data_IF_377072334901
#
_entry.id   IF_377072334901
#
_cell.length_a   1.000
_cell.length_b   1.000
_cell.length_c   1.000
_cell.angle_alpha   90.00
_cell.angle_beta   90.00
_cell.angle_gamma   90.00
#
_symmetry.space_group_name_H-M   'P 1'
#
loop_
_entity.id
_entity.type
_entity.pdbx_description
1 polymer ?
#
# COMPACT_ATOMS: atom_id res chain seq x y z
N UNK A 1 -13.75 -3.54 66.78
CA UNK A 1 -13.16 -2.41 65.86
C UNK A 1 -12.44 -3.42 64.50
N UNK A 2 -13.57 -3.36 63.41
CA UNK A 2 -13.33 -3.76 61.73
C UNK A 2 -11.73 -2.96 61.57
N UNK A 3 -10.73 -3.55 61.00
CA UNK A 3 -9.94 -2.73 59.95
C UNK A 3 -10.23 -2.89 58.58
N UNK A 4 -10.87 -2.01 58.29
CA UNK A 4 -10.78 -1.91 56.46
C UNK A 4 -9.45 -1.57 55.99
N UNK A 5 -8.88 -3.10 55.59
CA UNK A 5 -7.70 -2.73 54.16
C UNK A 5 -8.53 -1.99 52.97
N UNK A 6 -7.86 -0.29 52.90
CA UNK A 6 -7.87 0.23 51.54
C UNK A 6 -7.06 -0.77 50.72
N UNK A 7 -7.18 -1.14 49.54
CA UNK A 7 -6.93 -1.24 48.51
C UNK A 7 -6.27 -0.24 47.56
N UNK A 8 -5.16 0.39 47.57
CA UNK A 8 -4.77 1.12 46.60
C UNK A 8 -4.90 -0.01 45.18
N UNK A 9 -5.10 0.24 44.06
CA UNK A 9 -4.84 0.03 43.13
C UNK A 9 -4.04 1.10 42.80
N UNK A 10 -2.61 0.55 41.29
CA UNK A 10 -2.32 1.17 40.95
C UNK A 10 -2.53 1.72 39.56
N UNK A 11 -3.51 2.28 39.42
CA UNK A 11 -3.33 3.39 37.81
C UNK A 11 -2.46 3.12 37.49
N UNK A 12 -2.01 1.68 36.43
CA UNK A 12 -1.19 2.03 35.05
C UNK A 12 -1.61 3.02 34.27
N UNK A 13 -1.34 4.06 34.51
CA UNK A 13 -1.00 5.32 33.28
C UNK A 13 -0.48 5.07 32.13
N UNK A 14 -1.31 4.33 31.68
CA UNK A 14 -0.74 4.15 29.63
C UNK A 14 -0.25 5.14 29.43
N UNK A 15 1.44 5.29 29.17
CA UNK A 15 2.09 6.41 28.57
C UNK A 15 1.61 6.49 27.04
N UNK A 16 0.38 6.69 26.41
CA UNK A 16 -0.02 6.91 25.31
C UNK A 16 0.77 8.19 24.71
N UNK A 17 1.52 9.01 23.86
CA UNK A 17 1.66 9.94 23.07
C UNK A 17 0.55 10.70 22.91
N UNK A 18 0.22 11.79 23.41
CA UNK A 18 -0.68 12.72 23.27
C UNK A 18 -0.63 13.36 21.58
N UNK A 19 -2.06 13.42 20.96
CA UNK A 19 -2.39 14.24 20.11
C UNK A 19 -1.32 14.97 19.24
N UNK A 20 -0.76 15.77 20.66
CA UNK A 20 0.07 16.92 20.33
C UNK A 20 1.33 16.25 20.03
N UNK A 21 1.88 15.67 20.76
CA UNK A 21 3.23 14.10 20.31
C UNK A 21 3.29 14.10 19.14
N UNK A 22 2.06 13.41 18.44
CA UNK A 22 1.40 12.29 17.22
C UNK A 22 1.36 13.14 16.52
N UNK A 23 1.25 14.72 16.43
CA UNK A 23 1.05 15.35 15.20
C UNK A 23 2.29 16.87 15.03
N UNK A 24 2.93 16.81 16.16
CA UNK A 24 3.28 18.24 16.37
C UNK A 24 4.83 17.59 16.54
N UNK A 25 5.93 18.69 15.85
CA UNK A 25 7.18 18.42 16.85
C UNK A 25 7.89 20.25 17.32
N UNK A 26 8.60 19.89 18.01
CA UNK A 26 9.33 21.50 18.19
C UNK A 26 10.34 21.43 18.05
N UNK A 27 11.38 22.33 17.60
CA UNK A 27 12.91 22.66 16.82
C UNK A 27 12.61 21.25 15.30
N UNK A 28 13.71 22.02 14.56
CA UNK A 28 14.73 21.06 13.52
C UNK A 28 14.95 19.96 13.98
N UNK A 29 14.14 19.00 14.80
CA UNK A 29 14.65 17.45 14.83
C UNK A 29 14.86 17.02 13.76
N UNK A 30 16.10 17.34 13.10
CA UNK A 30 16.85 16.43 11.60
C UNK A 30 15.48 15.28 11.62
N UNK A 31 14.44 15.57 10.84
CA UNK A 31 14.26 13.80 10.79
C UNK A 31 14.78 13.62 9.46
N UNK A 32 15.98 13.59 9.56
CA UNK A 32 16.77 12.33 8.54
C UNK A 32 17.13 11.78 9.60
N UNK A 33 15.74 10.74 10.34
CA UNK A 33 16.12 9.27 10.27
C UNK A 33 17.20 8.73 9.70
N UNK A 34 18.16 8.61 10.50
CA UNK A 34 19.38 7.78 9.37
C UNK A 34 19.05 6.50 8.91
N UNK A 35 18.75 6.67 7.59
CA UNK A 35 18.28 5.45 7.02
C UNK A 35 19.13 3.93 7.35
N UNK A 36 17.73 2.99 8.32
CA UNK A 36 18.95 1.92 8.56
C UNK A 36 18.70 0.56 7.19
N UNK A 37 19.86 0.15 7.40
CA UNK A 37 19.58 -0.74 6.37
C UNK A 37 18.75 -2.14 6.78
N UNK A 38 17.24 -2.48 6.17
CA UNK A 38 16.43 -3.48 7.04
C UNK A 38 17.61 -4.45 6.71
N UNK A 39 17.72 -5.60 7.73
CA UNK A 39 17.93 -7.12 7.87
C UNK A 39 17.52 -7.64 6.51
N UNK A 40 18.08 -8.38 5.67
CA UNK A 40 17.41 -9.34 4.77
C UNK A 40 16.95 -10.51 5.23
N UNK A 41 16.11 -11.19 4.77
CA UNK A 41 15.66 -12.14 5.53
C UNK A 41 16.10 -13.70 4.96
N UNK A 42 16.75 -14.21 5.60
CA UNK A 42 17.21 -15.88 5.15
C UNK A 42 15.82 -16.64 4.39
N UNK A 43 16.04 -17.61 4.00
CA UNK A 43 15.22 -18.35 2.82
C UNK A 43 14.32 -19.11 4.17
N UNK A 44 15.21 -19.43 5.54
CA UNK A 44 14.37 -20.37 6.23
C UNK A 44 13.13 -19.35 7.38
N UNK A 45 13.83 -18.05 7.04
CA UNK A 45 12.79 -17.20 7.97
C UNK A 45 11.22 -17.20 6.86
N UNK A 46 11.66 -16.72 5.58
CA UNK A 46 10.59 -16.60 4.98
C UNK A 46 9.63 -17.96 4.94
N UNK A 47 10.29 -19.14 4.83
CA UNK A 47 9.43 -20.12 4.88
C UNK A 47 8.72 -20.58 6.22
N UNK A 48 9.64 -19.84 7.34
CA UNK A 48 8.59 -20.02 8.59
C UNK A 48 7.30 -18.57 9.09
N UNK A 49 7.72 -17.57 8.23
CA UNK A 49 6.60 -16.43 8.09
C UNK A 49 6.01 -16.45 7.04
N UNK A 50 5.75 -17.32 6.33
CA UNK A 50 4.87 -17.46 5.30
C UNK A 50 3.60 -17.66 6.10
N UNK A 51 2.54 -16.56 4.89
CA UNK A 51 0.90 -16.91 5.38
C UNK A 51 0.80 -18.62 5.48
N UNK A 52 -0.13 -19.00 6.45
CA UNK A 52 -0.60 -20.58 6.14
C UNK A 52 -1.23 -21.08 4.75
N UNK A 53 -2.28 -19.94 4.28
CA UNK A 53 -2.59 -20.49 2.98
C UNK A 53 -2.04 -20.56 1.93
N UNK A 54 -0.23 -20.11 1.80
CA UNK A 54 0.55 -20.64 0.94
C UNK A 54 1.40 -21.73 0.99
N UNK A 55 1.08 -22.68 0.30
CA UNK A 55 1.70 -23.63 -0.01
C UNK A 55 3.16 -23.32 -1.28
N UNK A 56 4.22 -23.80 -1.02
CA UNK A 56 5.64 -23.52 -1.91
C UNK A 56 6.10 -24.79 -2.25
N UNK A 57 6.27 -24.55 -3.26
CA UNK A 57 6.69 -26.22 -4.11
C UNK A 57 8.01 -25.79 -4.64
N UNK A 58 9.16 -26.39 -5.11
CA UNK A 58 10.26 -26.59 -6.08
C UNK A 58 10.26 -27.25 -7.02
N UNK A 59 9.92 -26.77 -8.19
CA UNK A 59 10.05 -27.31 -9.79
C UNK A 59 11.18 -27.60 -9.88
N UNK A 60 11.05 -28.46 -10.54
CA UNK A 60 12.75 -29.27 -11.28
C UNK A 60 12.82 -28.31 -13.16
N UNK A 61 11.99 -27.86 -13.38
CA UNK A 61 12.15 -26.86 -14.31
C UNK A 61 11.48 -25.99 -14.56
N UNK A 62 12.02 -24.69 -14.67
CA UNK A 62 11.45 -23.24 -14.38
C UNK A 62 12.27 -22.49 -14.96
N UNK A 63 11.51 -21.27 -14.93
CA UNK A 63 12.11 -19.95 -15.60
C UNK A 63 12.79 -19.17 -14.43
N UNK A 64 14.34 -19.00 -14.08
CA UNK A 64 15.09 -18.33 -13.32
C UNK A 64 14.56 -16.81 -13.30
N UNK A 65 14.48 -16.14 -12.04
CA UNK A 65 14.66 -15.02 -11.98
C UNK A 65 15.47 -13.78 -12.78
N UNK A 66 16.63 -14.11 -12.89
CA UNK A 66 17.43 -13.28 -14.12
C UNK A 66 16.86 -13.39 -15.49
N UNK A 67 16.38 -14.66 -16.24
CA UNK A 67 15.76 -14.71 -17.49
C UNK A 67 14.60 -13.73 -17.22
N UNK A 68 13.80 -14.15 -16.68
CA UNK A 68 12.43 -13.20 -16.16
C UNK A 68 12.65 -11.72 -16.35
N UNK A 69 13.38 -11.78 -15.25
CA UNK A 69 13.44 -9.92 -15.38
C UNK A 69 14.44 -9.32 -16.49
N UNK A 70 14.90 -9.82 -16.61
CA UNK A 70 16.10 -9.41 -18.36
C UNK A 70 14.99 -9.41 -19.67
N UNK A 71 14.40 -10.21 -19.65
CA UNK A 71 13.60 -10.54 -21.01
C UNK A 71 11.93 -9.31 -20.64
N UNK A 72 12.15 -9.68 -19.19
CA UNK A 72 10.60 -7.98 -18.83
C UNK A 72 11.06 -6.73 -19.18
N UNK A 73 12.39 -6.23 -18.68
CA UNK A 73 13.27 -5.42 -18.47
C UNK A 73 14.05 -4.57 -20.13
N UNK A 74 13.91 -5.77 -21.09
CA UNK A 74 14.51 -5.47 -22.30
C UNK A 74 13.18 -5.17 -23.42
N UNK A 75 12.30 -5.65 -22.57
CA UNK A 75 10.59 -5.13 -23.74
C UNK A 75 9.77 -4.01 -22.94
N UNK A 76 10.50 -3.14 -21.74
CA UNK A 76 10.26 -1.89 -21.31
C UNK A 76 11.00 -0.96 -21.89
N UNK A 77 12.29 -1.19 -22.04
CA UNK A 77 13.29 -0.44 -22.29
C UNK A 77 13.01 -0.46 -24.03
N UNK A 78 12.83 -1.40 -24.63
CA UNK A 78 12.41 -1.21 -25.99
C UNK A 78 11.03 -0.80 -26.43
N UNK A 79 10.11 -0.49 -25.41
CA UNK A 79 8.95 -0.02 -26.15
C UNK A 79 9.02 0.40 -27.23
N UNK A 80 8.83 0.41 -28.53
CA UNK A 80 8.48 0.94 -29.66
C UNK A 80 6.89 0.74 -29.47
N UNK A 81 6.22 1.57 -30.07
CA UNK A 81 4.89 1.81 -30.29
C UNK A 81 4.51 0.59 -30.35
N UNK A 82 4.45 -0.43 -31.06
CA UNK A 82 4.24 -1.48 -30.96
C UNK A 82 3.96 -2.48 -30.53
N UNK A 83 5.11 -3.08 -29.93
CA UNK A 83 4.63 -4.03 -28.33
C UNK A 83 4.23 -3.43 -27.05
N UNK A 84 4.02 -1.92 -26.76
CA UNK A 84 2.82 -1.12 -26.11
C UNK A 84 1.70 -1.32 -26.23
N UNK A 85 1.13 -1.21 -27.93
CA UNK A 85 0.29 -1.70 -28.27
C UNK A 85 -0.32 -3.21 -28.27
N UNK A 86 0.10 -3.99 -28.65
CA UNK A 86 0.18 -5.21 -28.14
C UNK A 86 -0.18 -5.56 -27.09
N UNK A 87 0.82 -4.79 -26.13
CA UNK A 87 0.14 -4.77 -24.83
C UNK A 87 -0.99 -4.50 -24.12
N UNK A 88 -1.54 -3.40 -24.87
CA UNK A 88 -2.52 -2.54 -24.46
C UNK A 88 -3.83 -3.38 -25.10
N UNK A 89 -3.65 -3.90 -25.90
CA UNK A 89 -4.94 -5.05 -26.57
C UNK A 89 -4.80 -6.38 -26.41
N UNK A 90 -4.08 -6.39 -25.77
CA UNK A 90 -4.11 -7.91 -24.68
C UNK A 90 -4.30 -7.57 -23.81
N UNK A 91 -4.96 -6.61 -23.14
CA UNK A 91 -5.32 -6.57 -21.52
C UNK A 91 -6.25 -5.61 -21.93
N UNK A 92 -6.57 -5.00 -23.28
CA UNK A 92 -7.69 -4.26 -23.01
C UNK A 92 -9.30 -4.77 -22.24
N UNK A 93 -9.65 -5.81 -22.32
CA UNK A 93 -10.88 -5.75 -21.50
C UNK A 93 -10.62 -5.93 -19.84
N UNK A 94 -9.83 -6.43 -19.54
CA UNK A 94 -9.31 -6.18 -18.36
C UNK A 94 -9.12 -4.85 -17.41
N UNK A 95 -8.53 -3.54 -18.40
CA UNK A 95 -8.35 -2.38 -18.56
C UNK A 95 -9.79 -1.91 -18.27
N UNK A 96 -10.93 -2.02 -19.15
CA UNK A 96 -11.65 -1.55 -18.95
C UNK A 96 -12.96 -1.99 -17.28
N UNK A 97 -12.34 -2.90 -17.13
CA UNK A 97 -13.09 -3.48 -15.91
C UNK A 97 -12.27 -2.80 -14.81
N UNK A 98 -11.15 -2.69 -14.69
CA UNK A 98 -10.39 -2.47 -13.54
C UNK A 98 -9.78 -0.73 -14.13
N UNK A 99 -10.50 -0.23 -14.77
CA UNK A 99 -9.90 0.73 -14.77
C UNK A 99 -8.54 1.49 -15.27
N UNK A 100 -7.79 0.74 -15.12
CA UNK A 100 -6.09 0.88 -15.17
C UNK A 100 -5.50 0.43 -13.83
N UNK A 101 -6.08 0.31 -12.90
CA UNK A 101 -6.12 0.05 -11.42
C UNK A 101 -4.02 -1.09 -11.39
N UNK A 102 -4.09 -1.78 -12.38
CA UNK A 102 -2.69 -2.95 -12.79
C UNK A 102 -1.87 -2.98 -13.37
N UNK A 103 -0.78 -3.33 -13.47
CA UNK A 103 0.16 -4.14 -14.46
C UNK A 103 -0.78 -5.66 -14.37
N UNK A 104 -0.56 -5.80 -15.90
CA UNK A 104 -0.77 -7.37 -15.86
C UNK A 104 -0.19 -8.36 -16.68
N UNK A 105 0.20 -9.48 -16.41
CA UNK A 105 1.17 -10.28 -16.77
C UNK A 105 0.74 -11.48 -17.32
N UNK A 106 -0.20 -12.02 -16.81
CA UNK A 106 -0.89 -13.69 -17.35
C UNK A 106 -2.19 -12.89 -16.87
N UNK A 107 -2.57 -14.11 -17.68
CA UNK A 107 -4.03 -14.88 -17.82
C UNK A 107 -4.83 -15.62 -18.58
N UNK A 108 -5.76 -16.26 -18.09
CA UNK A 108 -5.99 -17.61 -18.15
C UNK A 108 -7.41 -17.58 -18.25
N UNK A 109 -8.34 -17.80 -19.50
CA UNK A 109 -9.54 -18.43 -19.80
C UNK A 109 -9.66 -19.73 -19.01
N UNK A 110 -10.79 -19.85 -18.40
CA UNK A 110 -11.63 -21.55 -17.39
C UNK A 110 -13.04 -21.31 -17.90
N UNK A 111 -13.35 -21.98 -18.94
CA UNK A 111 -14.94 -21.47 -18.53
C UNK A 111 -15.20 -20.40 -19.69
N UNK A 112 -16.44 -20.27 -18.67
CA UNK A 112 -16.76 -18.53 -18.43
C UNK A 112 -16.10 -17.63 -17.89
N UNK A 113 -15.08 -17.85 -17.05
CA UNK A 113 -14.19 -16.99 -16.07
C UNK A 113 -13.16 -16.68 -16.75
N UNK A 114 -12.73 -15.44 -16.90
CA UNK A 114 -11.40 -14.85 -17.26
C UNK A 114 -10.62 -14.56 -15.82
N UNK A 115 -9.52 -15.35 -15.60
CA UNK A 115 -8.70 -15.41 -14.53
C UNK A 115 -7.36 -14.23 -15.37
N UNK A 116 -7.05 -13.48 -14.40
CA UNK A 116 -5.32 -13.02 -14.60
C UNK A 116 -4.73 -12.61 -13.43
N UNK A 117 -3.54 -12.63 -13.58
CA UNK A 117 -2.16 -11.82 -12.58
C UNK A 117 -2.14 -10.38 -12.68
N UNK A 118 -2.76 -9.30 -11.68
CA UNK A 118 -2.34 -8.18 -11.94
C UNK A 118 -1.52 -7.47 -10.75
N UNK A 119 -0.83 -6.48 -11.01
CA UNK A 119 0.21 -5.71 -9.71
C UNK A 119 -0.21 -4.76 -9.94
N UNK A 120 -0.10 -3.75 -8.89
CA UNK A 120 -0.63 -2.18 -8.70
C UNK A 120 0.68 -2.39 -7.55
N UNK A 121 1.10 -0.80 -6.69
CA UNK A 121 1.36 -0.66 -5.65
C UNK A 121 1.50 -0.99 -4.17
N UNK A 122 0.33 -1.72 -4.35
CA UNK A 122 -0.16 -2.15 -2.79
C UNK A 122 1.04 -4.03 -2.87
N UNK A 123 0.77 -4.25 -3.91
CA UNK A 123 0.91 -5.88 -4.31
C UNK A 123 0.02 -6.22 -5.34
N UNK A 124 0.83 -7.72 -5.22
CA UNK A 124 -0.03 -9.26 -6.40
C UNK A 124 -1.41 -9.08 -6.23
N UNK A 125 -2.13 -9.59 -7.22
CA UNK A 125 -3.85 -9.68 -7.14
C UNK A 125 -3.75 -10.28 -8.16
N UNK A 126 -4.85 -11.74 -7.79
CA UNK A 126 -5.91 -12.81 -8.50
C UNK A 126 -7.29 -11.39 -9.19
N UNK A 127 -7.04 -11.38 -10.24
CA UNK A 127 -8.42 -10.92 -10.98
C UNK A 127 -9.08 -11.94 -11.42
N UNK A 128 -10.39 -12.01 -11.67
CA UNK A 128 -11.39 -12.67 -11.84
C UNK A 128 -12.77 -11.64 -12.49
N UNK A 129 -13.10 -12.06 -13.91
CA UNK A 129 -14.33 -11.38 -14.71
C UNK A 129 -14.72 -12.62 -15.12
N UNK A 130 -15.87 -13.03 -14.46
CA UNK A 130 -17.27 -13.78 -14.55
C UNK A 130 -18.59 -13.47 -14.94
N UNK A 131 -18.93 -13.36 -16.21
CA UNK A 131 -20.56 -13.65 -16.32
C UNK A 131 -20.15 -11.55 -16.61
N UNK A 132 -19.21 -10.39 -16.74
CA UNK A 132 -19.22 -9.87 -16.69
C UNK A 132 -19.07 -8.62 -15.36
N UNK A 133 -18.89 -9.77 -14.43
CA UNK A 133 -18.45 -8.81 -12.97
C UNK A 133 -17.32 -9.38 -12.57
N UNK A 134 -16.15 -8.37 -12.48
CA UNK A 134 -15.10 -8.13 -12.02
C UNK A 134 -14.99 -8.38 -10.23
N UNK A 135 -13.71 -8.78 -10.17
CA UNK A 135 -13.56 -8.81 -8.85
C UNK A 135 -12.25 -8.66 -8.87
N UNK A 136 -11.28 -8.60 -7.93
CA UNK A 136 -9.69 -8.58 -7.50
C UNK A 136 -9.57 -9.05 -5.91
N UNK A 137 -8.40 -9.79 -6.25
CA UNK A 137 -8.41 -10.80 -4.72
C UNK A 137 -6.96 -10.11 -4.06
N UNK A 138 -6.69 -9.62 -3.61
CA UNK A 138 -5.35 -9.54 -3.02
C UNK A 138 -4.39 -10.76 -2.33
N UNK A 139 -3.56 -11.09 -2.89
CA UNK A 139 -2.38 -12.36 -2.20
C UNK A 139 -2.03 -12.20 -1.15
N UNK A 140 -1.43 -11.19 -0.59
CA UNK A 140 -1.14 -10.59 0.79
C UNK A 140 0.39 -11.44 1.11
N UNK A 141 1.31 -11.44 -0.52
CA UNK A 141 2.56 -12.08 -0.71
C UNK A 141 3.72 -10.48 -1.12
N UNK A 142 4.42 -10.58 -0.08
CA UNK A 142 5.53 -9.71 -0.43
C UNK A 142 6.35 -9.48 -1.22
N UNK A 143 6.12 -8.47 -1.90
CA UNK A 143 7.36 -8.36 -3.19
C UNK A 143 8.64 -8.08 -2.98
N UNK A 144 8.87 -8.35 -1.41
CA UNK A 144 10.09 -8.09 -0.71
C UNK A 144 10.84 -9.61 -0.93
N UNK A 145 9.91 -10.72 -0.43
CA UNK A 145 10.22 -12.06 -0.43
C UNK A 145 9.94 -13.13 -1.51
N UNK A 146 8.38 -12.67 -2.02
CA UNK A 146 8.12 -13.54 -3.72
C UNK A 146 8.44 -12.57 -4.51
N UNK A 147 8.82 -13.35 -5.08
CA UNK A 147 8.98 -12.49 -6.91
C UNK A 147 8.09 -13.39 -7.54
N UNK A 148 7.07 -12.77 -8.68
CA UNK A 148 6.01 -13.42 -9.73
C UNK A 148 6.83 -13.80 -10.78
N UNK A 149 6.99 -14.98 -11.22
CA UNK A 149 7.30 -14.81 -13.33
C UNK A 149 6.56 -13.80 -14.00
N UNK A 150 6.80 -12.79 -14.59
CA UNK A 150 5.81 -12.37 -15.58
C UNK A 150 5.07 -13.12 -16.69
N UNK A 151 6.24 -13.92 -17.74
CA UNK A 151 5.84 -15.12 -18.16
C UNK A 151 5.60 -16.82 -17.25
N UNK A 152 4.39 -17.05 -16.56
CA UNK A 152 4.08 -18.05 -16.72
C UNK A 152 4.11 -19.40 -17.30
N UNK A 153 4.99 -20.35 -17.40
CA UNK A 153 4.92 -21.41 -18.18
C UNK A 153 3.79 -22.40 -18.25
N UNK A 154 3.20 -22.62 -17.08
CA UNK A 154 1.97 -22.78 -16.78
C UNK A 154 1.21 -22.12 -16.43
N UNK A 155 -0.71 -22.99 -16.55
CA UNK A 155 -1.84 -22.65 -16.47
C UNK A 155 -1.90 -22.06 -15.10
N UNK A 156 -2.05 -20.75 -14.55
CA UNK A 156 -2.36 -20.03 -13.50
C UNK A 156 -3.29 -20.58 -12.40
N UNK A 157 -4.50 -21.37 -12.93
CA UNK A 157 -5.54 -22.20 -12.30
C UNK A 157 -5.47 -23.43 -12.94
N UNK A 158 -5.44 -24.27 -11.71
CA UNK A 158 -5.67 -25.86 -12.07
C UNK A 158 -6.27 -25.88 -10.90
N UNK A 159 -7.55 -26.74 -11.51
CA UNK A 159 -8.36 -26.86 -10.07
C UNK A 159 -9.25 -26.06 -9.35
N UNK A 160 -9.35 -26.06 -7.94
CA UNK A 160 -9.58 -25.46 -7.16
C UNK A 160 -7.90 -23.99 -6.32
N UNK A 161 -6.97 -24.37 -7.41
CA UNK A 161 -5.45 -23.26 -7.02
C UNK A 161 -5.15 -22.43 -7.65
N UNK A 162 -4.99 -21.64 -7.02
CA UNK A 162 -3.92 -20.68 -8.18
C UNK A 162 -2.59 -21.23 -8.16
N UNK A 163 -1.58 -21.19 -8.83
CA UNK A 163 -0.49 -21.74 -9.21
C UNK A 163 0.51 -20.36 -9.64
N UNK A 164 1.07 -19.85 -8.78
CA UNK A 164 2.05 -19.18 -9.76
C UNK A 164 3.72 -19.19 -9.71
N UNK A 165 4.41 -19.38 -10.68
CA UNK A 165 5.95 -19.39 -10.71
C UNK A 165 6.63 -18.41 -11.00
N UNK A 166 7.78 -18.60 -10.15
CA UNK A 166 8.28 -17.35 -9.39
C UNK A 166 9.54 -17.91 -8.73
N UNK A 167 10.17 -17.04 -7.83
CA UNK A 167 11.47 -17.17 -7.07
C UNK A 167 11.27 -16.57 -5.14
N UNK A 168 11.85 -16.95 -4.63
CA UNK A 168 12.19 -16.37 -3.26
C UNK A 168 13.09 -15.34 -3.65
N UNK A 169 13.18 -14.10 -2.99
CA UNK A 169 14.18 -12.73 -3.48
C UNK A 169 14.19 -12.47 -2.03
N UNK A 170 15.22 -11.29 -3.02
CA UNK A 170 15.71 -9.86 -1.32
C UNK A 170 16.19 -8.77 -1.92
N UNK A 171 15.61 -7.97 -1.11
CA UNK A 171 16.06 -6.63 -1.66
C UNK A 171 17.28 -6.14 -1.68
N UNK A 172 17.96 -5.44 -2.97
CA UNK A 172 19.68 -4.88 -3.18
C UNK A 172 19.17 -3.67 -3.51
N UNK A 173 19.80 -2.91 -2.57
CA UNK A 173 20.38 -1.22 -3.04
C UNK A 173 20.79 -1.22 -4.26
N UNK A 174 20.66 0.05 -4.93
CA UNK A 174 21.20 0.25 -5.84
C UNK A 174 21.98 1.13 -5.82
N UNK A 175 23.83 1.60 -5.90
CA UNK A 175 24.25 2.24 -5.28
C UNK A 175 24.14 3.61 -5.93
N UNK A 176 23.80 4.89 -5.28
CA UNK A 176 23.74 6.01 -6.12
C UNK A 176 22.23 6.32 -6.58
N UNK A 177 21.14 5.56 -6.13
CA UNK A 177 20.15 5.76 -5.98
C UNK A 177 19.11 5.44 -4.74
N UNK A 178 19.50 6.19 -4.05
CA UNK A 178 18.66 5.70 -2.73
C UNK A 178 17.17 6.59 -2.64
N UNK A 179 16.60 5.39 -2.05
CA UNK A 179 15.61 4.78 -1.64
C UNK A 179 14.70 4.12 -2.54
N UNK A 180 15.39 3.49 -4.06
CA UNK A 180 15.11 2.93 -5.21
C UNK A 180 15.41 1.50 -4.80
N UNK A 181 14.83 0.57 -4.18
CA UNK A 181 14.63 -1.14 -4.34
C UNK A 181 14.67 -1.64 -5.38
N UNK A 182 15.69 -2.71 -6.25
CA UNK A 182 15.79 -3.72 -6.96
C UNK A 182 15.33 -4.86 -6.15
N UNK A 183 15.40 -6.31 -6.59
CA UNK A 183 15.77 -7.59 -6.44
C UNK A 183 16.43 -8.39 -7.10
N UNK A 184 17.10 -9.30 -5.80
CA UNK A 184 18.03 -10.56 -6.63
C UNK A 184 17.37 -11.98 -6.09
N UNK A 185 17.11 -13.20 -6.69
CA UNK A 185 16.38 -14.50 -6.40
C UNK A 185 17.66 -14.68 -5.40
N UNK A 186 16.78 -15.35 -4.13
CA UNK A 186 18.38 -16.06 -3.31
C UNK A 186 17.72 -17.40 -3.41
N UNK A 187 16.40 -18.16 -4.16
CA UNK A 187 16.43 -19.10 -4.50
C UNK A 187 14.81 -19.57 -6.08
N UNK A 188 15.37 -19.54 -6.89
CA UNK A 188 14.85 -20.09 -7.96
C UNK A 188 13.94 -21.03 -7.79
N UNK A 189 12.64 -21.21 -9.08
CA UNK A 189 11.90 -22.54 -9.35
C UNK A 189 11.38 -22.69 -8.34
N UNK A 190 10.32 -21.73 -7.82
CA UNK A 190 9.37 -21.76 -6.66
C UNK A 190 7.93 -21.76 -7.64
N UNK A 191 7.12 -23.17 -6.80
CA UNK A 191 5.41 -22.61 -7.40
C UNK A 191 4.76 -22.58 -6.19
N UNK A 192 4.17 -21.35 -6.05
CA UNK A 192 3.36 -20.66 -5.28
C UNK A 192 1.76 -21.34 -5.32
N UNK A 193 1.63 -21.98 -4.14
CA UNK A 193 0.55 -22.61 -4.66
C UNK A 193 -1.07 -21.87 -3.64
N UNK A 194 -1.88 -21.74 -3.50
CA UNK A 194 -2.74 -20.90 -2.88
C UNK A 194 -4.25 -21.57 -3.57
N UNK A 195 -5.30 -22.04 -2.30
CA UNK A 195 -6.60 -22.23 -2.43
C UNK A 195 -7.35 -21.19 -3.24
N UNK A 196 -8.21 -21.54 -4.28
CA UNK A 196 -9.05 -20.42 -4.65
C UNK A 196 -9.90 -19.66 -3.66
N UNK A 197 -10.40 -20.94 -2.88
CA UNK A 197 -11.74 -20.12 -1.47
C UNK A 197 -10.82 -19.75 -0.65
N UNK A 198 -9.41 -19.80 -0.29
CA UNK A 198 -8.55 -18.84 0.93
C UNK A 198 -8.15 -17.61 0.16
N UNK A 199 -8.34 -17.51 -1.23
CA UNK A 199 -7.84 -16.04 -1.63
C UNK A 199 -9.67 -15.25 -1.83
N UNK A 200 -10.22 -15.88 -2.18
CA UNK A 200 -11.20 -15.20 -2.56
C UNK A 200 -12.47 -15.09 -1.33
N UNK A 201 -12.07 -15.57 -0.31
CA UNK A 201 -12.80 -15.36 0.94
C UNK A 201 -12.79 -13.90 0.96
N UNK A 202 -14.44 -13.66 1.74
CA UNK A 202 -14.58 -11.93 2.05
C UNK A 202 -15.92 -12.22 2.99
N UNK A 203 -15.21 -12.38 4.68
CA UNK A 203 -16.52 -12.98 5.10
C UNK A 203 -17.22 -12.26 6.00
N UNK A 204 -17.48 -10.42 5.79
CA UNK A 204 -18.51 -9.58 6.01
C UNK A 204 -19.04 -8.97 4.00
N UNK A 205 -18.52 -9.38 3.18
CA UNK A 205 -19.07 -9.27 1.77
C UNK A 205 -19.06 -7.79 1.24
N UNK A 206 -17.97 -6.89 1.50
CA UNK A 206 -18.13 -5.49 1.11
C UNK A 206 -17.40 -5.06 -0.34
N UNK A 207 -16.58 -6.55 -0.62
CA UNK A 207 -15.98 -6.66 -2.07
C UNK A 207 -14.50 -6.56 -1.61
N UNK A 208 -13.46 -6.34 -0.80
CA UNK A 208 -12.52 -6.51 -0.47
C UNK A 208 -11.93 -7.98 0.43
N UNK A 209 -11.21 -9.05 0.25
CA UNK A 209 -10.98 -10.09 0.46
C UNK A 209 -10.50 -10.28 1.61
N UNK A 210 -10.93 -10.83 2.50
CA UNK A 210 -9.94 -10.87 4.12
C UNK A 210 -8.84 -11.04 4.21
N UNK A 211 -7.74 -11.18 3.06
CA UNK A 211 -6.31 -11.06 3.05
C UNK A 211 -6.04 -9.66 2.91
N UNK A 212 -6.77 -9.08 1.65
CA UNK A 212 -6.69 -7.45 1.87
C UNK A 212 -6.51 -6.81 3.19
N UNK A 213 -7.37 -7.16 3.86
CA UNK A 213 -8.04 -6.40 5.11
C UNK A 213 -6.91 -6.46 6.12
N UNK A 214 -6.82 -7.94 6.53
CA UNK A 214 -6.00 -8.36 7.48
C UNK A 214 -4.25 -7.73 6.94
N UNK A 215 -4.33 -7.44 6.03
CA UNK A 215 -2.72 -6.66 5.70
C UNK A 215 -2.53 -5.72 5.88
N UNK A 216 -3.92 -4.85 5.45
CA UNK A 216 -3.82 -3.65 5.85
C UNK A 216 -3.92 -2.71 7.31
N UNK A 217 -5.01 -3.60 8.25
CA UNK A 217 -5.47 -3.78 9.37
C UNK A 217 -6.94 -3.23 9.56
N UNK A 218 -7.46 -3.40 8.27
CA UNK A 218 -9.13 -3.43 8.27
C UNK A 218 -10.03 -4.79 8.70
N UNK A 219 -11.39 -4.31 9.49
CA UNK A 219 -11.51 -5.64 10.08
C UNK A 219 -12.56 -6.62 9.07
N UNK A 220 -12.21 -8.05 8.69
CA UNK A 220 -12.80 -8.30 7.84
C UNK A 220 -13.70 -9.05 8.24
N UNK A 221 -14.38 -8.78 9.50
CA UNK A 221 -15.55 -9.39 9.88
C UNK A 221 -17.08 -8.00 9.81
N UNK A 222 -16.67 -7.03 9.54
CA UNK A 222 -17.52 -5.83 9.60
C UNK A 222 -17.10 -5.08 8.60
N UNK A 223 -17.59 -4.41 7.48
CA UNK A 223 -17.82 -4.09 6.54
C UNK A 223 -17.73 -2.83 6.33
N UNK A 224 -17.84 -2.17 8.01
CA UNK A 224 -17.35 -0.46 8.07
C UNK A 224 -16.58 -0.50 9.21
N UNK A 225 -15.67 -0.54 8.86
CA UNK A 225 -14.04 -1.13 10.07
C UNK A 225 -14.14 0.26 11.31
N UNK A 226 -14.34 1.32 10.71
CA UNK A 226 -14.78 2.81 11.29
C UNK A 226 -15.77 3.04 12.25
N UNK A 227 -16.87 2.11 11.30
CA UNK A 227 -18.30 2.84 11.60
C UNK A 227 -18.87 4.12 11.73
N UNK A 228 -18.72 4.72 10.89
CA UNK A 228 -18.59 5.81 9.72
C UNK A 228 -20.13 5.91 9.09
N UNK A 229 -20.29 4.58 9.11
CA UNK A 229 -21.28 4.17 8.23
C UNK A 229 -21.44 4.40 6.60
N UNK A 230 -20.09 4.18 6.20
CA UNK A 230 -20.14 3.93 4.83
C UNK A 230 -19.33 2.11 4.67
N UNK A 231 -19.50 1.68 3.63
CA UNK A 231 -18.45 0.21 3.76
C UNK A 231 -17.42 0.83 3.58
N UNK A 232 -16.38 -0.42 3.86
CA UNK A 232 -14.83 0.21 3.51
C UNK A 232 -14.71 0.07 2.21
N UNK A 233 -15.05 -0.88 1.37
CA UNK A 233 -14.99 -0.86 -0.41
C UNK A 233 -15.42 0.41 -0.92
N UNK A 234 -16.50 1.06 0.09
CA UNK A 234 -17.35 2.73 -1.10
C UNK A 234 -16.17 3.82 -0.26
N UNK A 235 -15.51 3.41 1.00
CA UNK A 235 -14.92 4.67 1.77
C UNK A 235 -13.71 5.31 1.09
N UNK A 236 -13.45 6.54 1.21
CA UNK A 236 -11.81 7.21 0.96
C UNK A 236 -10.90 7.27 1.96
N UNK A 237 -11.70 6.44 3.27
CA UNK A 237 -10.44 6.75 4.46
C UNK A 237 -11.19 5.87 5.62
N UNK A 238 -11.27 4.56 5.25
CA UNK A 238 -11.72 3.16 6.06
C UNK A 238 -11.37 2.93 7.31
N UNK A 239 -10.63 4.06 7.32
CA UNK A 239 -9.92 3.24 8.67
C UNK A 239 -10.19 4.00 9.79
N UNK A 240 -10.38 5.27 9.42
CA UNK A 240 -10.40 6.38 10.43
C UNK A 240 -11.85 7.02 10.21
N UNK A 241 -13.21 7.49 10.68
CA UNK A 241 -13.67 8.48 10.48
C UNK A 241 -13.20 10.12 10.24
N UNK A 242 -13.51 10.51 8.96
CA UNK A 242 -13.51 11.96 8.58
C UNK A 242 -13.83 12.94 9.47
N UNK A 243 -13.45 13.95 9.85
CA UNK A 243 -13.51 15.42 10.34
C UNK A 243 -13.07 16.39 10.13
N UNK A 244 -13.90 17.17 10.13
CA UNK A 244 -13.75 18.73 9.55
C UNK A 244 -12.84 19.27 10.36
N UNK A 245 -11.58 19.68 10.56
CA UNK A 245 -10.88 20.74 11.32
C UNK A 245 -9.95 20.93 10.70
N UNK A 246 -8.97 22.27 11.26
CA UNK A 246 -8.47 23.09 10.44
C UNK A 246 -7.07 22.32 9.80
N UNK A 247 -6.54 21.36 10.69
CA UNK A 247 -5.30 20.33 10.73
C UNK A 247 -5.67 19.34 9.21
N UNK A 248 -6.92 18.94 9.26
CA UNK A 248 -7.24 17.72 8.78
C UNK A 248 -7.76 18.45 7.03
N UNK A 249 -7.96 19.83 7.33
CA UNK A 249 -7.95 20.69 5.84
C UNK A 249 -6.72 21.07 5.37
N UNK A 250 -5.74 21.15 6.26
CA UNK A 250 -4.29 21.25 5.92
C UNK A 250 -3.75 19.98 5.16
N UNK A 251 -3.59 18.74 5.49
CA UNK A 251 -3.43 17.64 5.16
C UNK A 251 -4.08 17.58 3.65
N UNK A 252 -5.48 17.26 3.50
CA UNK A 252 -6.00 17.76 2.20
C UNK A 252 -5.16 18.61 1.69
N UNK A 253 -5.22 19.65 1.80
CA UNK A 253 -4.87 20.60 0.13
C UNK A 253 -3.37 20.34 0.50
N UNK A 254 -2.22 19.71 1.45
CA UNK A 254 -1.07 19.27 1.18
C UNK A 254 -0.99 18.16 0.20
N UNK A 255 -1.49 17.11 0.55
CA UNK A 255 -2.01 15.57 -0.58
C UNK A 255 -2.72 15.78 -1.64
N UNK A 256 -3.47 16.72 -1.82
CA UNK A 256 -4.20 17.18 -3.39
C UNK A 256 -3.30 16.81 -4.36
N UNK A 257 -3.19 16.32 -4.98
CA UNK A 257 -2.16 16.22 -6.52
C UNK A 257 -2.37 17.69 -7.28
N UNK A 258 -1.73 18.66 -6.82
CA UNK A 258 -1.45 19.75 -7.89
C UNK A 258 -2.60 20.76 -8.53
N UNK A 259 -2.78 22.24 -7.28
CA UNK A 259 -3.30 22.64 -7.75
C UNK A 259 -3.30 23.41 -9.24
N UNK A 260 -2.70 22.82 -10.13
CA UNK A 260 -2.44 23.13 -11.47
C UNK A 260 -2.78 22.19 -12.62
N UNK A 261 -3.33 20.68 -12.27
CA UNK A 261 -3.18 20.19 -13.35
C UNK A 261 -4.72 19.69 -13.33
N UNK A 262 -5.71 20.65 -14.32
CA UNK A 262 -7.54 20.66 -14.54
C UNK A 262 -6.79 19.31 -15.33
N UNK A 263 -7.12 17.66 -14.97
CA UNK A 263 -7.53 16.73 -16.16
C UNK A 263 -8.31 17.11 -16.35
N UNK A 264 -9.31 17.64 -17.60
CA UNK A 264 -10.08 17.60 -18.13
C UNK A 264 -11.35 16.66 -17.41
N UNK A 265 -12.42 17.01 -16.69
CA UNK A 265 -13.54 16.65 -15.79
C UNK A 265 -13.83 15.73 -16.86
N UNK A 266 -13.93 14.59 -17.91
CA UNK A 266 -14.60 13.89 -18.37
C UNK A 266 -14.35 12.69 -17.25
N UNK A 267 -15.31 12.17 -16.46
CA UNK A 267 -15.78 11.07 -15.52
C UNK A 267 -14.67 11.22 -14.71
N UNK A 268 -15.42 10.47 -13.22
CA UNK A 268 -14.96 10.64 -11.82
C UNK A 268 -14.41 8.76 -11.72
N UNK A 269 -12.96 9.10 -12.75
CA UNK A 269 -12.23 7.95 -12.49
C UNK A 269 -11.08 7.51 -11.67
N UNK A 270 -11.13 8.38 -10.18
CA UNK A 270 -10.72 8.36 -9.27
C UNK A 270 -11.55 7.04 -8.14
N UNK A 271 -12.83 7.56 -8.08
CA UNK A 271 -13.88 6.91 -7.55
C UNK A 271 -14.16 5.75 -7.99
N UNK A 272 -13.85 5.23 -9.25
CA UNK A 272 -13.88 3.77 -9.62
C UNK A 272 -12.83 2.85 -9.38
N UNK A 273 -11.29 3.99 -8.49
CA UNK A 273 -10.49 2.94 -8.17
C UNK A 273 -10.43 2.24 -6.89
N UNK A 274 -11.43 1.03 -6.75
CA UNK A 274 -11.40 0.45 -5.39
C UNK A 274 -10.49 -0.51 -5.35
N UNK A 275 -9.83 -0.39 -5.42
CA UNK A 275 -8.19 -0.86 -5.37
C UNK A 275 -6.63 -0.42 -5.45
N UNK A 276 -7.02 0.70 -5.71
CA UNK A 276 -5.87 2.01 -5.34
C UNK A 276 -5.71 2.74 -4.39
N UNK A 277 -4.85 2.63 -3.47
CA UNK A 277 -4.47 3.58 -2.34
C UNK A 277 -3.16 4.25 -2.16
N UNK A 278 -3.81 5.63 -1.48
CA UNK A 278 -2.02 6.22 -1.01
C UNK A 278 -1.76 5.98 0.18
N UNK A 279 -0.94 5.51 0.64
CA UNK A 279 -0.42 4.98 1.77
C UNK A 279 0.53 5.82 2.27
N UNK A 280 0.00 5.91 3.81
CA UNK A 280 0.78 7.06 4.33
C UNK A 280 1.47 6.71 6.06
N UNK A 281 2.79 6.67 6.27
CA UNK A 281 2.69 6.52 7.57
C UNK A 281 2.68 7.26 8.63
N UNK A 282 1.90 7.05 9.46
CA UNK A 282 1.59 8.14 10.02
C UNK A 282 0.87 7.63 11.62
N UNK A 283 1.00 8.20 12.89
CA UNK A 283 0.36 8.38 13.92
C UNK A 283 -0.75 9.57 14.03
N UNK A 284 -0.64 10.92 13.51
CA UNK A 284 -1.28 11.66 14.05
C UNK A 284 -2.85 11.98 13.21
N UNK A 285 -3.29 12.30 14.77
CA UNK A 285 -4.81 12.06 14.63
C UNK A 285 -5.70 13.13 13.76
N UNK A 286 -5.04 14.25 13.32
CA UNK A 286 -5.41 15.22 12.36
C UNK A 286 -5.64 14.95 10.86
N UNK A 287 -4.30 13.60 10.38
CA UNK A 287 -3.98 13.42 9.49
C UNK A 287 -5.18 12.21 9.33
N UNK A 288 -5.41 11.10 10.38
CA UNK A 288 -6.50 10.10 10.16
C UNK A 288 -7.97 10.93 9.59
N UNK A 289 -7.92 11.98 10.28
CA UNK A 289 -9.49 12.35 10.11
C UNK A 289 -9.75 13.55 8.69
N UNK A 290 -9.12 12.88 7.91
CA UNK A 290 -8.83 13.82 6.32
C UNK A 290 -10.37 13.13 5.49
N UNK A 291 -10.79 13.98 4.95
CA UNK A 291 -11.76 13.60 3.69
C UNK A 291 -11.03 13.90 2.07
N UNK A 292 -10.44 12.74 1.86
CA UNK A 292 -9.54 12.77 0.87
C UNK A 292 -10.51 12.25 -0.55
N UNK A 293 -9.98 12.92 -2.00
CA UNK A 293 -9.93 12.80 -3.09
C UNK A 293 -9.89 11.44 -3.89
N UNK A 294 -8.89 10.76 -2.78
CA UNK A 294 -8.43 9.13 -3.39
C UNK A 294 -8.44 8.85 -2.19
N UNK A 295 -8.79 7.30 -1.77
CA UNK A 295 -8.48 6.02 -0.98
C UNK A 295 -6.91 6.13 -0.36
N UNK A 296 -7.08 6.31 0.87
CA UNK A 296 -5.88 6.48 1.71
C UNK A 296 -5.94 5.24 3.16
N UNK A 297 -5.23 4.44 3.06
CA UNK A 297 -4.62 3.93 4.39
C UNK A 297 -3.45 4.75 5.18
N UNK A 298 -3.83 3.87 6.36
CA UNK A 298 -2.27 4.46 7.15
C UNK A 298 -1.46 3.74 7.93
N UNK A 299 -0.51 2.92 8.12
CA UNK A 299 0.22 2.44 8.70
C UNK A 299 0.70 3.30 9.79
N UNK A 300 0.90 2.68 11.09
CA UNK A 300 1.64 2.50 12.34
C UNK A 300 2.79 3.22 12.30
N UNK A 301 3.57 4.37 12.46
CA UNK A 301 5.09 5.45 12.26
C UNK A 301 6.07 4.13 13.36
N UNK A 302 5.58 2.90 14.20
CA UNK A 302 5.84 2.37 14.88
C UNK A 302 5.85 0.86 14.49
N UNK A 303 6.75 0.01 13.74
CA UNK A 303 6.67 -1.25 13.52
C UNK A 303 6.13 -2.12 13.97
N UNK A 304 6.14 -2.27 15.25
CA UNK A 304 6.11 -3.32 16.26
C UNK A 304 4.08 -3.56 16.40
N UNK A 305 3.30 -2.23 15.86
CA UNK A 305 1.90 -2.50 15.57
C UNK A 305 1.41 -2.06 14.10
N UNK A 306 2.61 -2.69 13.52
CA UNK A 306 2.09 -3.17 11.89
C UNK A 306 1.90 -4.20 11.59
N UNK A 307 0.78 -4.46 10.45
CA UNK A 307 0.54 -5.99 10.38
C UNK A 307 1.74 -6.83 9.59
N UNK A 308 1.50 -7.72 9.53
CA UNK A 308 2.77 -8.53 8.95
C UNK A 308 3.54 -7.93 7.77
N UNK A 309 2.32 -7.68 6.83
CA UNK A 309 2.61 -7.43 5.61
C UNK A 309 3.04 -5.71 5.12
N UNK A 310 2.99 -4.63 6.51
CA UNK A 310 2.94 -3.82 5.94
C UNK A 310 4.56 -3.53 6.97
N UNK A 311 4.79 -4.53 8.07
CA UNK A 311 6.34 -4.38 8.25
C UNK A 311 7.14 -4.72 7.51
N UNK A 312 6.70 -5.87 6.12
CA UNK A 312 7.93 -6.47 6.00
C UNK A 312 8.11 -5.83 4.42
N UNK A 313 6.72 -5.24 4.06
CA UNK A 313 7.04 -4.54 2.78
C UNK A 313 6.51 -3.27 2.45
N UNK A 314 8.15 -2.42 1.65
CA UNK A 314 7.34 -0.79 1.39
C UNK A 314 6.51 -0.57 0.68
N UNK A 315 5.43 -0.02 1.07
CA UNK A 315 4.16 0.01 0.19
C UNK A 315 4.13 1.57 0.09
N UNK A 316 4.53 2.33 0.94
CA UNK A 316 4.52 4.17 0.80
C UNK A 316 5.62 4.58 -0.06
N UNK A 317 5.11 5.40 -1.18
CA UNK A 317 6.01 5.87 -1.93
C UNK A 317 6.48 7.45 -1.44
N UNK A 318 5.97 8.28 -0.55
CA UNK A 318 5.99 9.44 -0.29
C UNK A 318 5.51 9.37 1.33
N UNK A 319 6.09 10.50 2.08
CA UNK A 319 5.35 10.53 3.41
C UNK A 319 5.33 11.83 3.87
N UNK A 320 4.43 12.04 4.74
CA UNK A 320 4.15 13.55 5.09
C UNK A 320 4.87 13.95 6.65
N UNK A 321 6.09 14.50 6.76
CA UNK A 321 6.14 15.03 8.27
C UNK A 321 5.13 15.57 9.35
N UNK A 322 5.46 15.41 11.14
CA UNK A 322 4.57 16.03 11.36
C UNK A 322 4.38 17.42 10.97
N UNK A 323 3.58 18.53 11.74
CA UNK A 323 3.65 19.91 11.87
C UNK A 323 4.90 20.35 12.60
N UNK A 324 5.86 21.08 12.13
CA UNK A 324 6.78 21.87 13.03
C UNK A 324 6.14 23.04 13.29
N UNK A 325 5.82 23.19 14.59
CA UNK A 325 5.77 24.83 15.06
C UNK A 325 6.94 25.84 14.88
N UNK A 326 6.32 27.03 14.18
CA UNK A 326 7.07 28.37 14.49
C UNK A 326 7.31 28.92 16.17
N UNK A 327 8.58 29.42 16.73
CA UNK A 327 8.48 29.16 17.84
C UNK A 327 8.15 30.82 18.70
N UNK A 328 7.85 31.77 17.23
CA UNK A 328 7.14 33.30 17.28
C UNK A 328 5.41 33.21 17.53
N UNK A 329 5.40 33.07 16.02
CA UNK A 329 3.79 33.02 15.38
C UNK A 329 3.30 31.80 15.45
N UNK A 330 2.50 32.07 16.43
CA UNK A 330 1.85 30.30 17.01
C UNK A 330 0.50 29.74 15.74
N UNK A 331 0.46 30.90 14.62
CA UNK A 331 -0.36 30.55 13.34
C UNK A 331 0.32 30.09 12.22
N UNK A 332 1.76 29.98 12.69
CA UNK A 332 2.83 29.45 11.72
C UNK A 332 3.63 28.53 11.56
N UNK A 333 3.19 27.41 10.85
CA UNK A 333 3.49 26.32 10.93
C UNK A 333 4.31 25.66 9.53
N UNK A 334 5.21 24.48 9.71
CA UNK A 334 6.02 23.86 8.65
C UNK A 334 5.71 22.57 8.70
N UNK A 335 5.50 22.16 7.05
CA UNK A 335 4.80 20.73 6.62
C UNK A 335 5.59 20.10 5.65
N UNK A 336 6.65 19.31 5.82
CA UNK A 336 7.44 18.83 4.62
C UNK A 336 6.86 17.27 4.05
N UNK A 337 6.52 17.27 2.79
CA UNK A 337 5.97 16.04 1.79
C UNK A 337 7.27 15.68 1.59
N UNK A 338 7.13 13.86 1.41
CA UNK A 338 8.53 13.57 0.81
C UNK A 338 8.31 12.56 -0.40
N UNK A 339 8.79 12.17 -1.09
CA UNK A 339 8.76 11.64 -2.58
C UNK A 339 9.96 10.84 -3.05
N UNK A 340 10.24 11.23 -4.44
CA UNK A 340 11.47 11.37 -5.28
C UNK A 340 11.86 12.66 -4.46
N UNK A 341 11.68 13.19 -3.98
CA UNK A 341 12.32 14.35 -2.98
C UNK A 341 11.78 15.18 -1.84
N UNK A 342 11.74 16.22 -1.55
CA UNK A 342 11.33 16.58 -0.35
C UNK A 342 11.03 18.48 -0.92
N UNK A 343 9.31 18.74 -0.35
CA UNK A 343 9.05 19.94 -0.32
C UNK A 343 8.30 20.37 0.92
N UNK A 344 9.10 21.51 1.20
CA UNK A 344 9.07 21.92 2.81
C UNK A 344 7.80 23.09 2.39
N UNK A 345 6.86 23.42 2.82
CA UNK A 345 5.78 23.88 3.04
C UNK A 345 5.41 24.99 4.15
N UNK A 346 5.76 26.79 3.99
CA UNK A 346 5.24 27.41 5.76
C UNK A 346 3.45 27.50 5.07
N UNK A 347 3.02 27.19 6.55
CA UNK A 347 1.46 27.12 6.50
C UNK A 347 1.04 28.41 7.42
N UNK A 348 0.39 29.03 7.20
CA UNK A 348 -0.12 30.10 8.09
C UNK A 348 -1.94 30.24 8.21
N UNK A 349 -2.33 29.80 9.20
CA UNK A 349 -3.77 29.84 9.93
C UNK A 349 -4.03 31.46 9.79
N UNK A 350 -4.81 31.48 8.62
CA UNK A 350 -5.69 33.22 9.09
C UNK A 350 -7.03 33.29 8.38
N UNK A 351 -7.92 33.77 9.18
CA UNK A 351 -9.48 34.51 9.04
C UNK A 351 -10.16 32.96 8.32
N UNK A 352 -9.83 31.82 9.35
CA UNK A 352 -10.61 30.65 8.95
C UNK A 352 -9.73 29.69 7.81
N UNK A 353 -8.42 29.81 7.13
CA UNK A 353 -8.18 29.23 5.91
C UNK A 353 -6.94 29.36 6.41
N UNK A 354 -6.33 28.62 5.52
CA UNK A 354 -4.78 28.35 5.19
C UNK A 354 -4.29 28.93 4.46
N UNK A 355 -3.17 29.49 4.48
CA UNK A 355 -1.91 30.43 3.36
C UNK A 355 -1.25 29.40 3.53
N UNK A 356 -0.81 28.80 1.90
CA UNK A 356 0.51 27.23 1.66
C UNK A 356 1.09 28.43 0.97
N UNK A 357 2.23 28.13 1.62
CA UNK A 357 3.69 28.60 0.83
C UNK A 357 4.84 27.47 0.70
N UNK A 358 5.04 27.31 -0.88
CA UNK A 358 6.35 26.06 -0.80
C UNK A 358 7.50 27.37 -0.63
N UNK A 359 8.42 26.59 0.47
CA UNK A 359 9.54 27.52 0.49
C UNK A 359 10.71 26.61 0.48
N UNK A 360 11.01 25.12 0.00
CA UNK A 360 12.67 24.60 -0.29
C UNK A 360 11.25 23.30 -1.10
N UNK A 361 11.86 23.28 -2.10
CA UNK A 361 12.14 21.93 -3.03
C UNK A 361 13.37 21.18 -3.30
N UNK A 362 13.85 19.61 -2.88
CA UNK A 362 15.01 18.84 -3.58
C UNK A 362 14.23 18.33 -5.06
N UNK A 363 14.91 17.71 -5.82
CA UNK A 363 14.10 16.79 -6.42
C UNK A 363 16.14 15.87 -6.54
N UNK A 364 15.79 14.50 -5.95
CA UNK A 364 16.33 13.33 -6.43
C UNK A 364 16.33 12.62 -8.26
#
# INVERSE_FOLDING_TARGET
MKKIYLLIIPLIISCSKSTEDRCFMSDKENSFETYVEEKTYTIQQILNEKPDYLEIENLKSYRSFKKDSIEFNSRQISMETKDREAYLNKYKQLNNYFFGQFWYYQKQQVGNILYALGQNQLGSWLLKIENNKPSAYFLGLSFSHYYFNRIQERPIIKGDYLHIEGSLVKIIKVTGLPGYDDYSAIEDGKLFKIRLKDIMQDSDQDGHNDIFEKSFGLNPSNKDTDSDGIDDFNDMNPMYKSEKNKFSQLYEQIIHPNLEIKIPIEQNYHIKQYYSFEVYNSDCDYFYQINPDSRVLFIPEDKKRRTYYTRITKVTRGDISKIEKDDKNPNLFYITKFGGGAETYSVEYKNGKWKIILISQTIS
#
